data_IF_083331309218
#
_entry.id   IF_083331309218
#
_cell.length_a   1.000
_cell.length_b   1.000
_cell.length_c   1.000
_cell.angle_alpha   90.00
_cell.angle_beta   90.00
_cell.angle_gamma   90.00
#
_symmetry.space_group_name_H-M   'P 1'
#
loop_
_entity.id
_entity.type
_entity.pdbx_description
1 polymer ?
#
# COMPACT_ATOMS: atom_id res chain seq x y z
N UNK A 1 -9.91 -11.93 -20.07
CA UNK A 1 -9.25 -10.68 -19.90
C UNK A 1 -9.76 -10.77 -18.64
N UNK A 2 -8.86 -9.77 -17.94
CA UNK A 2 -9.64 -9.75 -16.22
C UNK A 2 -10.02 -8.39 -15.91
N UNK A 3 -10.97 -8.54 -15.50
CA UNK A 3 -12.21 -7.35 -15.41
C UNK A 3 -11.47 -6.13 -14.41
N UNK A 4 -11.76 -5.09 -15.13
CA UNK A 4 -10.79 -3.60 -14.89
C UNK A 4 -11.81 -2.51 -14.98
N UNK A 5 -12.00 -1.65 -13.59
CA UNK A 5 -12.22 -0.22 -13.91
C UNK A 5 -11.24 0.83 -14.04
N UNK A 6 -11.21 1.90 -14.93
CA UNK A 6 -10.36 2.86 -14.73
C UNK A 6 -11.27 3.87 -13.83
N UNK A 7 -10.15 4.01 -12.68
CA UNK A 7 -10.27 4.77 -11.43
C UNK A 7 -9.30 6.14 -11.29
N UNK A 8 -7.84 5.27 -11.94
CA UNK A 8 -6.79 6.31 -11.58
C UNK A 8 -6.44 6.79 -12.70
N UNK A 9 -5.51 7.77 -12.61
CA UNK A 9 -4.37 8.89 -14.16
C UNK A 9 -2.93 7.79 -13.90
N UNK A 10 -2.80 7.24 -14.59
CA UNK A 10 -1.69 6.48 -14.95
C UNK A 10 -1.01 6.63 -16.82
N UNK A 11 0.21 6.63 -16.94
CA UNK A 11 1.78 6.57 -16.12
C UNK A 11 1.36 6.90 -14.78
N UNK A 12 1.54 6.98 -13.93
CA UNK A 12 2.29 8.01 -12.41
C UNK A 12 3.53 8.61 -12.82
N UNK A 13 3.78 10.06 -12.55
CA UNK A 13 5.07 10.49 -12.91
C UNK A 13 6.61 9.74 -11.81
N UNK A 14 7.33 9.24 -12.72
CA UNK A 14 8.38 9.08 -12.68
C UNK A 14 9.31 9.84 -12.87
N UNK A 15 10.62 10.10 -11.83
CA UNK A 15 12.02 11.08 -12.10
C UNK A 15 12.74 11.11 -11.12
N UNK A 16 13.57 11.88 -11.54
CA UNK A 16 15.03 11.82 -10.37
C UNK A 16 14.72 12.54 -9.54
N UNK A 17 15.25 12.54 -8.08
CA UNK A 17 15.49 13.29 -7.11
C UNK A 17 17.13 13.61 -6.96
N UNK A 18 17.19 15.10 -7.65
CA UNK A 18 18.58 15.11 -8.10
C UNK A 18 18.91 15.59 -6.53
N UNK A 19 18.71 16.46 -5.72
CA UNK A 19 19.43 16.79 -4.58
C UNK A 19 19.61 15.54 -3.47
N UNK A 20 18.34 14.86 -3.22
CA UNK A 20 18.85 13.44 -2.53
C UNK A 20 19.72 12.68 -3.23
N UNK A 21 19.74 12.36 -4.29
CA UNK A 21 20.50 11.73 -4.80
C UNK A 21 21.73 12.23 -4.78
N UNK A 22 22.61 13.36 -5.26
CA UNK A 22 23.57 14.56 -4.27
C UNK A 22 23.70 14.20 -2.88
N UNK A 23 22.74 13.95 -2.17
CA UNK A 23 23.05 13.81 -1.30
C UNK A 23 23.50 12.35 -0.41
N UNK A 24 23.09 11.18 -1.12
CA UNK A 24 22.89 10.21 -0.74
C UNK A 24 24.32 9.44 -1.97
N UNK A 25 24.49 9.89 -2.31
CA UNK A 25 25.32 9.53 -3.65
C UNK A 25 25.12 8.48 -4.13
N UNK A 26 23.81 7.86 -5.00
CA UNK A 26 23.52 7.40 -5.77
C UNK A 26 22.36 7.94 -6.92
N UNK A 27 21.93 7.59 -7.80
CA UNK A 27 20.79 8.13 -8.33
C UNK A 27 19.63 7.40 -8.06
N UNK A 28 18.86 8.38 -7.61
CA UNK A 28 17.54 8.04 -6.67
C UNK A 28 16.21 8.80 -7.55
N UNK A 29 15.85 7.99 -7.79
CA UNK A 29 14.39 8.19 -8.71
C UNK A 29 13.21 8.12 -8.08
N UNK A 30 11.75 8.63 -8.37
CA UNK A 30 11.04 8.16 -7.28
C UNK A 30 9.31 8.10 -8.34
N UNK A 31 9.13 7.19 -8.01
CA UNK A 31 7.81 6.79 -9.10
C UNK A 31 6.59 7.14 -8.19
N UNK A 32 5.85 8.21 -8.56
CA UNK A 32 4.52 8.51 -7.60
C UNK A 32 3.07 8.23 -7.42
N UNK A 33 3.05 6.85 -6.54
CA UNK A 33 1.87 6.30 -6.59
C UNK A 33 0.90 7.16 -5.55
N UNK A 34 1.46 7.86 -4.84
CA UNK A 34 0.56 9.40 -4.33
C UNK A 34 -0.38 10.17 -5.16
N UNK A 35 0.17 10.56 -6.49
CA UNK A 35 -0.10 11.12 -7.70
C UNK A 35 -1.31 10.03 -8.23
N UNK A 36 -1.47 8.69 -7.74
CA UNK A 36 -2.59 7.70 -8.97
C UNK A 36 -4.22 8.37 -9.12
N UNK A 37 -4.22 9.47 -8.21
CA UNK A 37 -6.07 10.11 -8.25
C UNK A 37 -6.91 9.66 -7.45
N UNK A 38 -8.11 10.14 -8.25
CA UNK A 38 -9.30 9.96 -8.25
C UNK A 38 -9.48 11.14 -6.70
N UNK A 39 -8.89 11.60 -5.50
CA UNK A 39 -8.80 12.39 -4.51
C UNK A 39 -8.08 13.47 -4.27
N UNK A 40 -8.02 14.11 -3.75
CA UNK A 40 -6.40 14.70 -3.31
C UNK A 40 -5.53 13.75 -2.98
N UNK A 41 -5.96 12.74 -2.65
CA UNK A 41 -4.83 11.53 -1.30
C UNK A 41 -4.75 10.39 -2.29
N UNK A 42 -4.51 10.53 -3.64
CA UNK A 42 -4.32 9.00 -4.30
C UNK A 42 -3.13 8.52 -3.52
N UNK A 43 -2.71 7.05 -3.91
CA UNK A 43 -1.78 5.88 -3.09
C UNK A 43 -2.50 4.74 -4.02
N UNK A 44 -1.76 3.62 -3.60
CA UNK A 44 -0.92 2.33 -4.10
C UNK A 44 -2.42 1.68 -4.31
N UNK A 45 -3.80 1.64 -3.52
CA UNK A 45 -4.64 1.10 -3.26
C UNK A 45 -5.68 1.07 -4.74
N UNK A 46 -5.49 2.37 -5.05
CA UNK A 46 -6.11 2.43 -6.46
C UNK A 46 -5.91 1.62 -7.78
N UNK A 47 -4.87 1.08 -7.73
CA UNK A 47 -4.27 0.20 -8.59
C UNK A 47 -4.64 -0.77 -8.34
N UNK A 48 -4.89 -1.52 -6.89
CA UNK A 48 -5.48 -2.87 -6.60
C UNK A 48 -6.94 -2.28 -6.89
N UNK A 49 -7.94 -1.49 -6.16
CA UNK A 49 -8.92 -1.55 -6.48
C UNK A 49 -9.61 -0.96 -8.20
N UNK A 50 -8.70 -0.97 -8.84
CA UNK A 50 -9.10 -0.99 -10.68
C UNK A 50 -9.86 -2.37 -10.98
N UNK A 51 -8.94 -3.49 -10.21
CA UNK A 51 -8.95 -4.78 -10.58
C UNK A 51 -10.21 -5.28 -9.44
N UNK A 52 -10.20 -5.10 -8.54
CA UNK A 52 -10.90 -5.71 -7.41
C UNK A 52 -12.33 -5.22 -7.59
N UNK A 53 -12.70 -3.71 -7.95
CA UNK A 53 -13.84 -3.41 -8.15
C UNK A 53 -14.40 -3.41 -9.94
N UNK A 54 -13.30 -3.81 -10.93
CA UNK A 54 -14.08 -4.41 -11.71
C UNK A 54 -14.29 -5.88 -11.97
N UNK A 55 -13.66 -6.01 -10.87
CA UNK A 55 -14.25 -7.46 -10.53
C UNK A 55 -15.57 -7.74 -9.76
N UNK A 56 -15.52 -6.92 -8.24
CA UNK A 56 -16.85 -6.75 -8.56
C UNK A 56 -18.08 -6.25 -9.06
N UNK A 57 -18.01 -5.77 -10.32
CA UNK A 57 -18.86 -5.00 -10.98
C UNK A 57 -19.30 -6.25 -11.99
N UNK A 58 -18.03 -7.18 -12.76
CA UNK A 58 -18.66 -8.06 -13.29
C UNK A 58 -19.36 -8.94 -12.80
N UNK A 59 -19.09 -9.17 -11.45
CA UNK A 59 -20.12 -10.07 -11.00
C UNK A 59 -21.37 -9.14 -10.20
N UNK A 60 -21.94 -8.06 -10.63
CA UNK A 60 -22.86 -7.68 -10.16
C UNK A 60 -23.17 -6.98 -9.42
N UNK A 61 -21.87 -6.74 -8.14
CA UNK A 61 -22.57 -6.41 -6.79
C UNK A 61 -22.79 -5.09 -6.86
N UNK A 62 -23.07 -4.56 -5.62
CA UNK A 62 -23.82 -3.53 -5.11
C UNK A 62 -23.14 -2.31 -4.16
N UNK A 63 -22.36 -3.45 -2.79
CA UNK A 63 -21.81 -2.99 -2.37
C UNK A 63 -20.75 -3.75 -2.27
N UNK A 64 -19.73 -3.19 -1.82
CA UNK A 64 -18.40 -3.62 -1.18
C UNK A 64 -18.09 -3.39 0.14
N UNK A 65 -17.71 -4.17 1.31
CA UNK A 65 -17.23 -4.45 2.48
C UNK A 65 -15.46 -4.26 2.45
N UNK A 66 -14.96 -3.67 3.31
CA UNK A 66 -13.47 -4.14 3.46
C UNK A 66 -12.94 -3.87 5.02
N UNK A 67 -11.74 -3.76 5.40
CA UNK A 67 -11.47 -3.59 7.04
C UNK A 67 -9.97 -3.05 6.70
N UNK A 68 -9.79 -2.31 7.90
CA UNK A 68 -8.62 -1.70 7.80
C UNK A 68 -8.50 -0.94 9.80
N UNK A 69 -7.52 -0.16 9.83
CA UNK A 69 -7.67 0.60 11.20
C UNK A 69 -8.74 1.84 10.85
N UNK A 70 -8.87 2.95 11.98
CA UNK A 70 -9.66 4.02 11.85
C UNK A 70 -8.76 5.12 10.55
N UNK A 71 -7.51 4.74 10.70
CA UNK A 71 -6.70 5.71 9.91
C UNK A 71 -6.32 4.99 8.44
N UNK A 72 -7.39 4.22 8.29
CA UNK A 72 -6.50 3.14 7.25
C UNK A 72 -6.50 3.72 5.87
N UNK A 73 -5.88 4.06 5.06
CA UNK A 73 -5.72 4.42 3.58
C UNK A 73 -5.96 3.49 2.74
N UNK A 74 -6.00 2.20 3.00
CA UNK A 74 -6.66 1.13 2.29
C UNK A 74 -8.72 1.48 2.46
N UNK A 75 -9.12 1.82 3.55
CA UNK A 75 -10.30 1.82 3.59
C UNK A 75 -10.62 3.05 2.89
N UNK A 76 -10.02 4.36 3.55
CA UNK A 76 -10.30 5.86 2.49
C UNK A 76 -10.73 5.61 1.06
N UNK A 77 -9.25 4.96 0.22
CA UNK A 77 -9.21 4.91 -1.14
C UNK A 77 -10.40 4.14 -1.37
N UNK A 78 -10.67 3.16 -0.93
CA UNK A 78 -12.23 1.56 -1.61
C UNK A 78 -13.14 2.89 -1.37
N UNK A 79 -13.83 3.48 -0.29
CA UNK A 79 -14.99 4.61 -0.14
C UNK A 79 -14.79 5.52 -1.33
N UNK A 80 -13.58 6.04 -1.58
CA UNK A 80 -13.52 6.92 -2.66
C UNK A 80 -13.77 6.01 -4.11
N UNK A 81 -12.93 4.86 -4.52
CA UNK A 81 -13.34 4.10 -5.40
C UNK A 81 -14.77 3.51 -5.32
N UNK A 82 -15.64 2.91 -4.47
CA UNK A 82 -16.97 2.60 -4.28
C UNK A 82 -17.83 3.93 -4.99
N UNK A 83 -17.67 4.53 -4.11
CA UNK A 83 -18.24 6.14 -4.84
C UNK A 83 -18.30 6.19 -6.14
N UNK A 84 -17.45 6.01 -6.77
CA UNK A 84 -16.79 6.82 -8.32
C UNK A 84 -17.58 5.72 -8.85
N UNK A 85 -17.94 3.95 -8.60
CA UNK A 85 -18.18 2.99 -9.67
C UNK A 85 -19.89 3.49 -9.01
N UNK A 86 -20.08 3.80 -8.25
CA UNK A 86 -21.71 3.89 -7.81
C UNK A 86 -22.40 2.27 -6.84
N UNK A 87 -21.22 2.10 -5.85
CA UNK A 87 -21.02 1.09 -4.90
C UNK A 87 -21.15 1.47 -3.84
N UNK A 88 -21.68 0.72 -3.07
CA UNK A 88 -22.11 1.63 -1.74
C UNK A 88 -21.00 0.43 -0.33
N UNK A 89 -20.41 1.44 0.49
CA UNK A 89 -19.10 1.02 0.75
C UNK A 89 -19.58 0.66 2.05
N UNK A 90 -18.68 0.13 2.76
CA UNK A 90 -18.94 -0.40 4.37
C UNK A 90 -17.73 -0.66 4.33
N UNK A 91 -17.65 0.10 6.00
CA UNK A 91 -16.10 -0.22 7.10
C UNK A 91 -15.94 -1.14 8.02
N UNK A 92 -15.12 -2.02 8.30
CA UNK A 92 -15.13 -2.58 9.44
C UNK A 92 -13.47 -2.12 9.95
N UNK A 93 -14.05 -0.82 10.71
CA UNK A 93 -12.29 -0.60 11.59
C UNK A 93 -12.02 -0.98 12.49
N UNK A 94 -11.14 -1.39 12.82
CA UNK A 94 -10.66 -1.80 14.27
C UNK A 94 -9.67 -0.69 15.13
N UNK A 95 -10.32 -0.46 16.51
CA UNK A 95 -9.86 0.52 16.69
C UNK A 95 -9.00 0.44 18.16
N UNK A 96 -7.62 0.96 18.00
CA UNK A 96 -7.17 0.43 19.23
C UNK A 96 -7.52 1.64 20.68
N UNK A 97 -7.45 2.63 19.90
CA UNK A 97 -8.16 3.91 20.70
C UNK A 97 -9.62 4.33 20.06
N UNK A 98 -10.60 4.26 20.76
CA UNK A 98 -11.83 4.84 19.96
C UNK A 98 -12.02 6.09 19.96
N UNK A 99 -11.95 6.46 18.29
CA UNK A 99 -12.55 7.92 18.24
C UNK A 99 -13.80 8.35 18.71
N UNK A 100 -13.74 9.65 19.96
CA UNK A 100 -14.56 10.39 19.90
C UNK A 100 -14.82 11.25 18.87
N UNK A 101 -16.44 11.95 18.47
CA UNK A 101 -17.28 12.66 17.96
C UNK A 101 -16.51 13.87 17.41
N UNK A 102 -15.68 14.39 18.63
CA UNK A 102 -14.44 15.92 18.75
C UNK A 102 -13.38 15.32 17.65
N UNK A 103 -13.15 14.15 17.60
CA UNK A 103 -11.23 13.71 16.97
C UNK A 103 -11.77 13.08 15.66
N UNK A 104 -12.92 13.17 15.38
CA UNK A 104 -12.64 12.96 13.42
C UNK A 104 -12.00 13.33 12.86
N UNK A 105 -10.95 12.97 12.18
CA UNK A 105 -10.04 13.21 11.79
C UNK A 105 -9.56 12.63 10.36
N UNK A 106 -8.34 13.07 9.21
CA UNK A 106 -7.70 12.78 8.22
C UNK A 106 -8.58 11.64 7.77
N UNK A 107 -8.41 10.26 7.40
CA UNK A 107 -8.81 9.10 6.64
C UNK A 107 -10.56 8.83 7.03
N UNK A 108 -10.40 9.27 8.34
CA UNK A 108 -12.06 8.74 9.48
C UNK A 108 -12.77 9.84 8.56
N UNK A 109 -12.22 11.01 8.70
CA UNK A 109 -13.23 12.37 8.64
C UNK A 109 -13.98 11.92 6.79
N UNK A 110 -12.34 11.54 6.13
CA UNK A 110 -13.15 11.76 4.80
C UNK A 110 -14.34 10.51 4.54
N UNK A 111 -13.76 9.40 5.12
CA UNK A 111 -14.55 7.93 5.34
C UNK A 111 -16.33 8.71 5.69
N UNK A 112 -16.44 9.61 6.19
CA UNK A 112 -17.87 10.05 6.66
C UNK A 112 -18.46 10.94 5.84
N UNK A 113 -17.31 11.49 5.13
CA UNK A 113 -17.86 13.09 4.69
C UNK A 113 -18.09 11.69 3.25
N UNK A 114 -17.72 11.53 2.83
CA UNK A 114 -18.23 10.25 1.43
C UNK A 114 -19.40 9.20 2.29
N UNK A 115 -20.25 9.30 2.86
CA UNK A 115 -20.68 8.69 3.34
C UNK A 115 -20.69 6.95 3.69
N UNK A 116 -19.52 6.63 3.49
CA UNK A 116 -19.31 5.40 3.94
C UNK A 116 -20.06 4.69 5.63
N UNK A 117 -20.83 3.63 5.47
CA UNK A 117 -21.58 2.19 6.47
C UNK A 117 -20.12 2.49 6.88
N UNK A 118 -19.76 3.02 8.20
CA UNK A 118 -18.86 2.62 9.20
C UNK A 118 -18.86 1.88 10.39
N UNK A 119 -18.47 0.88 10.86
CA UNK A 119 -18.53 -0.19 12.18
C UNK A 119 -17.02 -0.12 12.57
N UNK A 120 -16.87 0.54 13.82
CA UNK A 120 -16.10 0.58 14.68
C UNK A 120 -15.33 -1.01 15.49
N UNK A 121 -14.80 -1.77 15.26
CA UNK A 121 -14.85 -2.49 16.30
C UNK A 121 -13.39 -2.49 17.28
N UNK A 122 -13.61 -2.61 18.64
CA UNK A 122 -13.17 -2.14 19.94
C UNK A 122 -12.33 -3.49 19.84
N UNK A 123 -11.05 -2.86 20.27
CA UNK A 123 -10.27 -4.24 21.17
C UNK A 123 -10.67 -4.63 22.70
N UNK A 124 -11.42 -5.72 23.25
CA UNK A 124 -12.01 -6.04 24.02
C UNK A 124 -11.40 -6.66 25.18
N UNK A 125 -11.22 -6.83 26.57
CA UNK A 125 -10.73 -6.82 27.18
C UNK A 125 -9.71 -8.11 27.81
N UNK A 126 -8.75 -8.53 27.64
CA UNK A 126 -8.17 -9.21 26.85
C UNK A 126 -7.50 -10.20 25.49
N UNK A 127 -8.61 -9.15 24.65
CA UNK A 127 -8.05 -8.91 23.36
C UNK A 127 -7.09 -8.53 22.95
N UNK A 128 -5.97 -9.35 21.62
CA UNK A 128 -4.83 -8.52 20.85
C UNK A 128 -5.82 -7.66 19.87
N UNK A 129 -4.81 -6.40 18.84
CA UNK A 129 -5.13 -6.26 18.14
C UNK A 129 -5.69 -7.07 17.12
N UNK A 130 -4.74 -8.01 17.16
CA UNK A 130 -4.83 -9.25 15.94
C UNK A 130 -5.70 -10.11 16.46
N UNK A 131 -6.56 -10.44 17.34
CA UNK A 131 -7.81 -10.91 17.45
C UNK A 131 -8.95 -10.08 17.38
N UNK A 132 -9.06 -8.68 17.85
CA UNK A 132 -10.09 -7.76 17.23
C UNK A 132 -10.23 -7.60 15.84
N UNK A 133 -9.24 -7.42 14.96
CA UNK A 133 -8.71 -7.47 13.75
C UNK A 133 -9.75 -8.96 12.63
N UNK A 134 -8.93 -10.04 13.32
CA UNK A 134 -9.78 -11.48 12.89
C UNK A 134 -11.26 -11.47 13.04
N UNK A 135 -11.54 -10.75 14.29
CA UNK A 135 -12.91 -10.39 14.58
C UNK A 135 -13.71 -9.70 13.65
N UNK A 136 -13.25 -8.36 12.95
CA UNK A 136 -13.93 -7.64 11.98
C UNK A 136 -13.55 -8.42 10.89
N UNK A 137 -12.99 -9.03 10.57
CA UNK A 137 -12.93 -10.05 9.06
C UNK A 137 -14.20 -10.61 8.77
N UNK A 138 -14.88 -11.57 10.72
CA UNK A 138 -15.89 -12.43 10.57
C UNK A 138 -17.35 -11.61 10.36
N UNK A 139 -17.35 -10.25 11.09
CA UNK A 139 -18.51 -9.64 11.17
C UNK A 139 -18.69 -8.85 9.95
N UNK A 140 -17.59 -8.31 9.25
CA UNK A 140 -17.39 -7.74 7.62
C UNK A 140 -17.97 -8.94 6.84
N UNK A 141 -17.48 -10.47 6.73
CA UNK A 141 -18.26 -11.23 6.08
C UNK A 141 -19.69 -11.94 6.38
N UNK A 142 -20.04 -11.75 7.28
CA UNK A 142 -21.31 -12.24 8.19
C UNK A 142 -22.24 -10.82 7.29
N UNK A 143 -21.92 -10.01 7.30
CA UNK A 143 -22.66 -8.90 6.96
C UNK A 143 -23.08 -8.86 5.46
N UNK A 144 -21.45 -8.81 4.87
CA UNK A 144 -21.99 -9.08 2.99
C UNK A 144 -22.51 -10.61 2.86
N UNK A 145 -22.85 -11.40 3.07
CA UNK A 145 -23.45 -12.76 3.06
C UNK A 145 -25.15 -12.40 3.07
N UNK A 146 -24.95 -11.90 4.50
CA UNK A 146 -26.70 -11.09 4.45
C UNK A 146 -27.01 -10.28 3.32
N UNK A 147 -26.60 -9.10 3.69
CA UNK A 147 -26.92 -8.60 2.45
C UNK A 147 -27.01 -9.29 0.94
N UNK A 148 -26.06 -10.05 0.97
CA UNK A 148 -26.33 -11.01 -0.63
C UNK A 148 -27.30 -11.72 -0.62
N UNK A 149 -27.36 -12.14 0.09
CA UNK A 149 -29.05 -13.23 0.49
C UNK A 149 -30.63 -12.31 0.52
N UNK A 150 -30.37 -10.97 1.06
CA UNK A 150 -31.57 -9.95 0.76
C UNK A 150 -31.81 -9.84 -0.86
N UNK A 151 -30.82 -9.77 -1.45
CA UNK A 151 -31.33 -9.40 -2.74
C UNK A 151 -29.57 -8.53 -3.10
N UNK A 152 -29.16 -7.86 -2.31
CA UNK A 152 -27.52 -6.87 -2.50
C UNK A 152 -26.65 -7.57 -2.23
N UNK A 153 -26.36 -7.89 -3.64
CA UNK A 153 -24.97 -8.66 -4.38
C UNK A 153 -24.10 -8.23 -3.35
N UNK A 154 -22.89 -8.17 -2.15
CA UNK A 154 -21.96 -7.62 -1.93
C UNK A 154 -20.23 -8.17 -2.11
N UNK A 155 -19.59 -6.97 -2.43
CA UNK A 155 -18.25 -7.97 -2.56
C UNK A 155 -17.53 -7.88 -1.41
N UNK A 156 -16.72 -8.82 -1.04
CA UNK A 156 -15.86 -8.44 0.21
C UNK A 156 -14.30 -8.46 -0.36
N UNK A 157 -14.21 -7.50 0.11
CA UNK A 157 -12.60 -6.55 -0.14
C UNK A 157 -11.37 -7.45 0.76
N UNK A 158 -10.27 -7.81 1.08
CA UNK A 158 -9.60 -8.52 2.09
C UNK A 158 -8.64 -7.01 2.47
N UNK A 159 -8.49 -7.18 3.54
CA UNK A 159 -7.65 -5.58 3.90
C UNK A 159 -6.56 -5.44 3.27
N UNK A 160 -6.25 -4.14 3.01
CA UNK A 160 -5.19 -3.57 2.01
C UNK A 160 -5.35 -3.98 0.71
N UNK A 161 -6.36 -4.63 0.05
CA UNK A 161 -7.12 -5.12 -1.26
C UNK A 161 -5.76 -6.66 -1.36
N UNK A 162 -5.35 -7.30 -0.48
CA UNK A 162 -4.20 -8.10 -0.08
C UNK A 162 -4.88 -9.33 -1.27
N UNK A 163 -5.26 -9.71 -2.22
CA UNK A 163 -5.69 -10.30 -2.86
C UNK A 163 -4.91 -10.92 -4.45
N UNK A 164 -4.78 -12.10 -5.03
CA UNK A 164 -4.32 -12.65 -6.11
C UNK A 164 -5.14 -10.96 -7.28
N UNK A 165 -6.65 -10.79 -7.03
CA UNK A 165 -7.01 -9.94 -7.98
C UNK A 165 -6.58 -8.38 -7.95
N UNK A 166 -6.73 -7.98 -6.59
CA UNK A 166 -6.12 -6.89 -6.47
C UNK A 166 -4.21 -6.80 -6.93
N UNK A 167 -3.66 -7.61 -6.58
CA UNK A 167 -2.40 -7.77 -6.91
C UNK A 167 -1.87 -7.58 -8.22
N UNK A 168 -2.59 -7.90 -9.31
CA UNK A 168 -2.56 -7.39 -10.27
C UNK A 168 -2.33 -6.52 -11.13
N UNK A 169 -3.07 -5.20 -9.86
CA UNK A 169 -2.66 -4.16 -10.13
C UNK A 169 -0.95 -3.42 -9.86
N UNK A 170 -0.97 -4.22 -8.94
CA UNK A 170 1.20 -3.89 -9.12
C UNK A 170 1.65 -4.54 -10.02
N UNK A 171 1.31 -5.65 -10.44
CA UNK A 171 1.89 -6.28 -11.24
C UNK A 171 2.33 -5.30 -12.78
N UNK A 172 0.61 -5.12 -13.25
CA UNK A 172 0.75 -3.71 -14.21
C UNK A 172 1.57 -2.38 -13.86
N UNK A 173 1.71 -2.08 -12.59
CA UNK A 173 2.60 -0.88 -12.18
C UNK A 173 4.16 -0.92 -12.48
N UNK A 174 4.48 -2.22 -12.46
CA UNK A 174 5.65 -3.00 -12.61
C UNK A 174 5.88 -2.71 -14.04
N UNK A 175 5.00 -3.26 -14.81
CA UNK A 175 4.96 -3.10 -16.18
C UNK A 175 5.13 -1.81 -16.85
N UNK A 176 4.56 -0.79 -16.29
CA UNK A 176 4.72 0.50 -16.32
C UNK A 176 5.68 1.42 -16.40
N UNK A 177 6.23 1.03 -15.18
CA UNK A 177 7.85 1.39 -14.76
C UNK A 177 8.36 0.51 -15.71
N UNK A 178 8.51 -0.40 -16.05
CA UNK A 178 9.38 -0.79 -17.12
C UNK A 178 9.46 -0.31 -18.19
N UNK A 179 8.44 0.06 -18.79
CA UNK A 179 8.14 1.13 -19.87
C UNK A 179 8.63 2.68 -19.54
N UNK A 180 9.14 3.17 -18.63
CA UNK A 180 9.34 4.45 -17.69
C UNK A 180 10.69 4.45 -18.37
N UNK A 181 11.07 3.17 -17.45
CA UNK A 181 12.60 3.00 -17.86
C UNK A 181 13.01 2.83 -19.27
N UNK A 182 12.50 2.10 -19.80
CA UNK A 182 13.01 2.13 -21.43
C UNK A 182 13.53 2.95 -21.83
N UNK A 183 11.80 4.14 -21.97
CA UNK A 183 12.14 5.41 -22.84
C UNK A 183 13.30 6.30 -22.28
N UNK A 184 13.56 6.23 -20.89
CA UNK A 184 14.90 6.94 -20.38
C UNK A 184 15.85 6.26 -20.79
N UNK A 185 16.20 5.19 -21.50
CA UNK A 185 17.24 4.07 -21.45
C UNK A 185 18.29 3.59 -20.26
N UNK A 186 16.99 3.58 -18.99
CA UNK A 186 17.55 3.45 -17.84
C UNK A 186 17.44 2.49 -17.21
N UNK A 187 18.67 1.44 -16.78
CA UNK A 187 17.97 0.35 -15.77
C UNK A 187 18.36 0.78 -14.25
N UNK A 188 17.41 0.17 -13.80
CA UNK A 188 17.95 -0.02 -12.63
C UNK A 188 18.01 -0.59 -11.45
N UNK A 189 19.18 -1.01 -10.23
CA UNK A 189 18.99 -1.89 -9.66
C UNK A 189 18.74 -2.36 -8.49
N UNK A 190 17.62 -1.53 -7.65
CA UNK A 190 17.10 -1.68 -6.77
C UNK A 190 16.03 -1.08 -6.98
N UNK A 191 14.64 -1.19 -6.41
CA UNK A 191 13.55 -0.56 -6.25
C UNK A 191 12.76 -0.90 -4.66
N UNK A 192 12.40 0.07 -3.77
CA UNK A 192 12.28 0.51 -2.16
C UNK A 192 11.01 0.31 -2.55
N UNK A 193 10.49 0.24 -1.65
CA UNK A 193 8.28 0.30 -1.23
C UNK A 193 8.37 -0.30 0.22
N UNK A 194 7.36 0.45 0.64
CA UNK A 194 6.90 0.04 2.33
C UNK A 194 5.73 -1.34 1.98
N UNK A 195 5.78 -2.21 2.75
CA UNK A 195 4.94 -3.35 2.54
C UNK A 195 4.00 -3.72 4.24
N UNK A 196 2.91 -3.58 4.48
CA UNK A 196 1.82 -4.47 4.74
C UNK A 196 1.26 -5.43 4.83
N UNK A 197 0.49 -5.61 4.38
CA UNK A 197 -0.51 -6.58 3.88
C UNK A 197 0.11 -7.34 2.98
N UNK A 198 0.59 -7.01 1.91
CA UNK A 198 1.64 -8.32 1.00
C UNK A 198 1.23 -7.74 -0.29
N UNK A 199 -0.08 -7.18 -0.89
CA UNK A 199 -0.73 -7.07 -1.86
C UNK A 199 0.50 -6.54 -3.02
N UNK A 200 0.86 -5.71 -2.21
CA UNK A 200 1.86 -4.75 -3.52
C UNK A 200 3.11 -5.54 -3.65
N UNK A 201 3.76 -5.84 -2.39
CA UNK A 201 4.82 -6.58 -2.54
C UNK A 201 4.52 -7.62 -3.96
N UNK A 202 3.50 -8.23 -3.56
CA UNK A 202 3.59 -9.77 -4.48
C UNK A 202 3.21 -9.43 -5.91
N UNK A 203 2.66 -8.52 -6.52
CA UNK A 203 2.06 -7.83 -7.57
C UNK A 203 3.33 -6.99 -8.14
N UNK A 204 4.25 -6.21 -7.26
CA UNK A 204 5.70 -5.85 -8.11
C UNK A 204 6.62 -7.29 -8.45
N UNK A 205 7.08 -8.10 -7.26
CA UNK A 205 7.37 -9.31 -8.12
C UNK A 205 6.97 -10.48 -9.33
N UNK A 206 5.48 -10.30 -9.21
CA UNK A 206 4.94 -10.59 -10.59
C UNK A 206 5.34 -9.80 -11.63
N UNK A 207 5.07 -8.56 -11.44
CA UNK A 207 5.22 -7.87 -12.53
C UNK A 207 6.85 -7.89 -13.06
N UNK A 208 7.81 -7.91 -12.22
CA UNK A 208 9.26 -8.20 -12.28
C UNK A 208 9.42 -9.12 -13.04
N UNK A 209 9.09 -10.24 -12.37
CA UNK A 209 9.19 -11.63 -13.33
C UNK A 209 8.72 -11.86 -14.75
N UNK A 210 7.36 -10.98 -15.08
CA UNK A 210 6.96 -11.04 -16.45
C UNK A 210 7.53 -10.22 -17.32
N UNK A 211 8.10 -8.64 -17.00
CA UNK A 211 9.39 -8.11 -18.00
C UNK A 211 10.51 -8.43 -17.97
N UNK A 212 11.14 -9.55 -16.86
CA UNK A 212 12.20 -10.05 -17.24
C UNK A 212 13.74 -9.06 -16.54
N UNK A 213 13.10 -8.37 -15.14
CA UNK A 213 14.01 -7.76 -14.90
C UNK A 213 14.89 -8.11 -13.85
N UNK A 214 15.80 -7.36 -14.01
CA UNK A 214 16.63 -7.94 -13.02
C UNK A 214 17.08 -7.04 -11.65
N UNK A 215 16.63 -6.35 -11.33
CA UNK A 215 16.01 -5.23 -10.61
C UNK A 215 15.76 -5.83 -8.96
N UNK A 216 16.71 -5.69 -7.84
CA UNK A 216 16.22 -6.42 -6.48
C UNK A 216 15.11 -5.32 -5.87
N UNK A 217 13.89 -5.90 -5.81
CA UNK A 217 12.87 -5.52 -5.50
C UNK A 217 13.22 -5.96 -3.11
N UNK A 218 13.66 -4.09 -2.68
CA UNK A 218 13.32 -4.38 -1.02
C UNK A 218 12.36 -4.00 -0.85
N UNK A 219 11.83 -4.60 0.53
CA UNK A 219 10.55 -4.61 0.58
C UNK A 219 10.74 -4.18 2.58
N UNK A 220 10.51 -3.05 2.79
CA UNK A 220 10.55 -2.12 4.67
C UNK A 220 9.18 -2.55 4.90
N UNK A 221 9.09 -3.49 6.20
CA UNK A 221 8.18 -3.52 6.80
C UNK A 221 7.71 -2.42 7.48
N UNK A 222 6.46 -2.47 8.04
CA UNK A 222 6.09 -1.41 8.50
C UNK A 222 5.25 -1.70 9.87
N UNK A 223 5.29 -3.61 10.01
CA UNK A 223 4.89 -4.08 11.15
C UNK A 223 5.70 -4.83 11.23
N UNK A 224 5.78 -6.09 12.02
CA UNK A 224 6.11 -7.13 12.79
C UNK A 224 5.90 -8.73 11.68
N UNK A 225 6.98 -9.00 10.75
CA UNK A 225 6.60 -10.14 9.67
C UNK A 225 7.15 -11.18 10.36
N UNK A 226 6.95 -12.54 9.27
CA UNK A 226 7.80 -13.47 9.72
C UNK A 226 7.60 -14.63 8.19
N UNK A 227 8.38 -15.73 8.77
CA UNK A 227 8.04 -16.20 7.45
C UNK A 227 6.97 -16.91 6.60
N UNK A 228 6.05 -17.11 7.46
CA UNK A 228 4.36 -17.34 7.14
C UNK A 228 3.98 -15.89 6.26
N UNK A 229 4.41 -14.83 5.99
CA UNK A 229 4.04 -13.59 5.54
C UNK A 229 4.59 -14.12 4.53
N UNK A 230 6.20 -14.38 4.10
CA UNK A 230 6.62 -14.37 2.68
C UNK A 230 6.08 -15.82 1.78
N UNK A 231 5.83 -16.80 2.96
CA UNK A 231 5.06 -17.73 2.35
C UNK A 231 3.76 -17.04 1.40
N UNK A 232 3.18 -16.19 1.82
CA UNK A 232 1.55 -15.65 1.48
C UNK A 232 2.25 -14.58 0.56
N UNK A 233 2.91 -14.11 0.20
CA UNK A 233 3.24 -13.35 -0.36
C UNK A 233 3.81 -13.99 -1.63
N UNK A 234 4.70 -14.88 -1.95
CA UNK A 234 4.89 -15.68 -2.70
C UNK A 234 3.38 -16.51 -3.48
N UNK A 235 2.67 -17.59 -2.45
CA UNK A 235 1.67 -17.48 -3.12
C UNK A 235 0.83 -16.67 -3.89
N UNK A 236 0.47 -15.63 -3.68
CA UNK A 236 0.09 -14.39 -3.91
C UNK A 236 0.84 -13.57 -5.49
N UNK A 237 1.56 -13.70 -5.40
CA UNK A 237 2.70 -13.61 -6.59
C UNK A 237 2.85 -14.59 -7.93
N UNK A 238 2.20 -15.89 -7.21
CA UNK A 238 2.66 -16.45 -8.36
C UNK A 238 1.15 -17.31 -8.75
N UNK A 239 0.31 -16.73 -7.72
CA UNK A 239 -1.43 -16.83 -8.57
C UNK A 239 -1.76 -15.56 -9.30
N UNK A 240 -1.14 -14.53 -9.28
CA UNK A 240 -1.15 -13.13 -10.26
C UNK A 240 -0.78 -14.03 -11.43
N UNK A 241 0.70 -14.64 -11.41
CA UNK A 241 1.07 -14.91 -12.21
C UNK A 241 0.15 -16.07 -13.17
N UNK A 242 -0.27 -17.07 -12.99
CA UNK A 242 -1.18 -17.80 -13.08
C UNK A 242 -2.53 -17.91 -14.09
N UNK A 243 -2.74 -16.36 -13.00
CA UNK A 243 -3.95 -15.55 -14.03
C UNK A 243 -3.59 -14.54 -14.77
N UNK A 244 -2.47 -14.73 -15.18
CA UNK A 244 -1.75 -13.45 -16.40
C UNK A 244 -1.91 -14.73 -17.05
N UNK A 245 -1.47 -16.17 -17.25
CA UNK A 245 -1.38 -17.61 -18.46
C UNK A 245 -0.05 -17.67 -17.98
N UNK A 246 1.11 -17.03 -17.38
CA UNK A 246 2.62 -17.14 -17.12
C UNK A 246 2.63 -18.52 -16.27
N UNK A 247 4.15 -19.29 -16.75
CA UNK A 247 4.35 -20.35 -16.13
C UNK A 247 5.36 -19.84 -15.18
N UNK A 248 5.70 -18.47 -15.42
CA UNK A 248 6.67 -17.86 -14.38
C UNK A 248 6.39 -17.65 -12.97
N UNK A 249 7.69 -17.99 -12.25
CA UNK A 249 7.27 -18.02 -11.00
C UNK A 249 8.06 -17.70 -10.10
N UNK A 250 7.75 -17.02 -8.58
CA UNK A 250 8.73 -16.25 -7.94
C UNK A 250 9.21 -16.95 -6.83
N UNK A 251 10.66 -17.31 -6.72
CA UNK A 251 10.59 -18.00 -5.27
C UNK A 251 10.84 -17.11 -4.29
N UNK A 252 10.32 -17.82 -2.29
CA UNK A 252 10.89 -16.77 -1.93
C UNK A 252 11.75 -16.75 -1.43
N UNK A 253 12.55 -17.43 -1.48
CA UNK A 253 14.22 -17.56 -0.71
C UNK A 253 15.04 -17.41 -1.79
N UNK A 254 14.57 -16.72 -3.29
CA UNK A 254 15.91 -16.07 -4.12
C UNK A 254 15.25 -14.60 -4.29
N UNK A 255 13.40 -14.70 -4.42
CA UNK A 255 13.32 -13.42 -5.27
C UNK A 255 12.52 -12.28 -4.44
N UNK A 256 12.24 -13.16 -2.62
CA UNK A 256 12.00 -11.69 -1.99
C UNK A 256 12.85 -11.56 -0.82
N UNK A 257 12.82 -10.22 -1.13
CA UNK A 257 13.90 -9.64 -0.04
C UNK A 257 13.12 -8.46 1.06
N UNK A 258 12.80 -8.81 2.05
CA UNK A 258 11.89 -8.13 3.14
C UNK A 258 12.92 -7.48 4.25
N UNK A 259 13.01 -6.23 4.59
CA UNK A 259 13.31 -6.17 5.62
C UNK A 259 12.66 -5.65 6.90
N UNK A 260 13.23 -6.16 8.53
CA UNK A 260 11.83 -6.06 9.46
C UNK A 260 12.49 -4.97 10.33
N UNK A 261 13.51 -4.26 9.79
CA UNK A 261 14.55 -3.45 11.19
C UNK A 261 14.11 -2.03 11.38
N UNK A 262 12.81 -1.92 10.52
CA UNK A 262 12.49 0.01 10.26
C UNK A 262 11.40 0.08 11.33
N UNK A 263 10.48 -0.14 11.46
CA UNK A 263 8.82 -0.62 11.77
C UNK A 263 8.89 -0.24 13.30
N UNK A 264 9.70 -0.38 14.10
CA UNK A 264 9.64 -0.39 15.35
C UNK A 264 9.65 1.40 16.01
N UNK A 265 8.98 1.25 17.18
CA UNK A 265 8.79 0.14 18.19
C UNK A 265 7.40 -0.49 17.85
N UNK A 266 6.45 0.07 16.62
CA UNK A 266 5.43 -0.47 16.45
C UNK A 266 4.63 -0.02 15.30
N UNK A 267 3.59 -0.56 14.35
CA UNK A 267 3.07 0.12 13.25
C UNK A 267 2.13 1.51 14.39
N UNK A 268 2.25 2.41 13.67
CA UNK A 268 1.36 3.60 14.26
C UNK A 268 2.31 4.24 15.05
N UNK A 269 3.69 4.02 15.64
CA UNK A 269 4.00 4.52 16.42
C UNK A 269 5.26 5.60 15.94
N UNK A 270 5.99 6.35 16.86
CA UNK A 270 6.97 7.10 16.54
C UNK A 270 8.12 6.66 16.16
N UNK A 271 9.15 6.61 14.85
CA UNK A 271 10.45 6.59 14.93
C UNK A 271 11.46 7.65 14.31
N UNK A 272 12.19 7.36 15.09
CA UNK A 272 13.18 8.36 14.98
C UNK A 272 13.90 8.77 13.25
N UNK A 273 14.28 7.22 13.08
CA UNK A 273 14.83 7.26 11.39
C UNK A 273 13.91 7.61 10.13
N UNK A 274 12.54 7.02 10.37
CA UNK A 274 11.41 7.92 9.69
C UNK A 274 11.59 9.50 9.64
N UNK A 275 11.36 9.78 10.89
CA UNK A 275 10.87 10.71 10.95
C UNK A 275 12.27 11.84 10.29
N UNK A 276 14.14 11.58 10.46
CA UNK A 276 14.93 12.26 9.66
C UNK A 276 14.30 11.68 8.10
N UNK A 277 14.12 10.64 7.74
CA UNK A 277 13.43 10.66 6.17
C UNK A 277 12.81 11.67 5.45
N UNK A 278 11.51 11.58 6.48
CA UNK A 278 11.06 12.65 5.91
C UNK A 278 11.26 13.90 5.84
N UNK A 279 12.09 14.33 6.80
CA UNK A 279 12.69 15.91 7.16
C UNK A 279 13.91 16.07 5.88
N UNK A 280 14.19 14.87 6.03
CA UNK A 280 15.52 14.86 4.69
C UNK A 280 14.70 15.03 3.25
N UNK A 281 13.77 14.48 2.87
CA UNK A 281 12.96 14.66 1.68
C UNK A 281 12.72 15.97 1.29
N UNK A 282 11.65 16.07 2.29
CA UNK A 282 10.54 17.76 2.46
C UNK A 282 11.52 18.59 1.90
N UNK A 283 13.11 18.86 3.34
CA UNK A 283 13.91 19.77 2.85
C UNK A 283 14.60 20.16 1.29
N UNK A 284 14.96 19.07 0.85
CA UNK A 284 15.90 18.54 -0.29
C UNK A 284 14.88 18.73 -1.55
N UNK A 285 13.70 18.37 -1.25
CA UNK A 285 13.05 18.02 -2.90
C UNK A 285 11.77 18.63 -2.33
N UNK A 286 11.01 19.46 -1.27
CA UNK A 286 9.70 19.69 -1.31
C UNK A 286 8.71 18.64 -1.59
N UNK A 287 8.90 17.34 -0.94
CA UNK A 287 8.13 15.93 -0.95
C UNK A 287 7.95 15.87 -0.02
N UNK A 288 6.62 14.95 0.36
CA UNK A 288 6.19 14.82 1.77
C UNK A 288 6.06 12.51 1.46
N UNK A 289 6.65 12.08 2.57
CA UNK A 289 6.37 10.74 2.89
C UNK A 289 5.26 10.81 4.06
N UNK A 290 5.04 9.57 4.80
CA UNK A 290 4.23 9.73 5.76
C UNK A 290 5.07 9.03 6.51
N UNK A 291 4.28 8.71 8.31
CA UNK A 291 5.04 8.29 9.47
C UNK A 291 4.93 7.42 9.41
N UNK A 292 3.92 6.26 9.15
CA UNK A 292 3.27 5.09 9.08
C UNK A 292 4.00 3.93 7.86
N UNK A 293 4.19 4.64 6.88
CA UNK A 293 4.45 3.31 5.84
C UNK A 293 5.33 4.61 5.14
N UNK A 294 5.98 5.55 4.48
CA UNK A 294 6.59 5.54 3.51
C UNK A 294 7.89 5.92 4.26
N UNK A 295 7.75 6.80 5.50
CA UNK A 295 8.63 7.38 6.35
C UNK A 295 9.48 6.18 6.30
N UNK A 296 9.45 5.31 6.95
CA UNK A 296 9.58 3.94 7.55
C UNK A 296 10.32 3.25 6.25
N UNK A 297 10.12 3.17 4.89
CA UNK A 297 10.39 2.55 3.70
C UNK A 297 11.44 3.59 3.43
N UNK A 298 11.43 4.92 3.48
CA UNK A 298 12.78 5.95 2.71
C UNK A 298 13.84 5.77 4.02
N UNK A 299 13.82 5.47 5.04
CA UNK A 299 14.43 5.07 6.25
C UNK A 299 15.45 3.62 6.29
N UNK A 300 14.65 3.47 5.81
CA UNK A 300 15.09 1.59 4.87
C UNK A 300 16.01 2.08 4.34
N UNK A 301 15.90 2.21 3.43
CA UNK A 301 16.36 3.13 1.96
C UNK A 301 18.16 3.94 2.28
N UNK A 302 17.99 5.11 2.76
CA UNK A 302 18.78 5.41 3.34
C UNK A 302 19.29 4.65 4.50
N UNK A 303 19.33 4.67 5.16
CA UNK A 303 20.27 3.52 5.86
C UNK A 303 20.82 2.57 5.04
N UNK A 304 20.29 2.00 4.21
CA UNK A 304 20.65 0.76 3.26
C UNK A 304 22.26 1.33 2.63
N UNK A 305 22.04 2.73 1.53
CA UNK A 305 22.64 3.37 1.13
C UNK A 305 24.10 3.40 2.19
N UNK A 306 23.87 3.73 3.02
CA UNK A 306 24.77 4.59 4.28
C UNK A 306 25.64 3.43 5.12
N UNK A 307 25.03 2.59 5.00
CA UNK A 307 25.48 1.27 5.43
C UNK A 307 26.33 0.46 4.58
N UNK A 308 26.11 0.80 3.20
CA UNK A 308 27.15 0.15 2.32
C UNK A 308 25.88 -1.21 1.33
N UNK A 309 24.86 -1.01 2.07
CA UNK A 309 23.66 -2.52 0.83
C UNK A 309 23.54 -2.36 -0.10
N UNK A 310 23.73 -1.16 -0.75
CA UNK A 310 23.40 -0.27 -1.62
C UNK A 310 24.45 0.25 -2.04
N UNK A 311 25.01 0.00 -3.19
CA UNK A 311 26.40 0.80 -3.47
C UNK A 311 26.71 1.75 -4.14
N UNK A 312 27.08 2.79 -3.88
CA UNK A 312 27.67 3.99 -4.35
C UNK A 312 27.01 3.71 -5.52
N UNK A 313 26.22 5.03 -6.54
CA UNK A 313 26.46 5.19 -7.65
C UNK A 313 25.17 4.61 -8.60
N UNK A 314 24.48 3.33 -7.36
CA UNK A 314 23.24 2.55 -8.33
C UNK A 314 22.44 3.28 -8.54
N UNK A 315 21.33 2.66 -9.50
CA UNK A 315 20.31 3.56 -9.86
C UNK A 315 19.26 2.34 -8.86
N UNK A 316 18.19 3.69 -8.04
CA UNK A 316 17.31 3.30 -6.93
C UNK A 316 16.39 3.88 -7.07
N UNK A 317 14.77 3.03 -7.32
CA UNK A 317 13.69 3.37 -7.65
C UNK A 317 12.89 3.29 -5.86
N UNK A 318 12.87 4.69 -5.49
CA UNK A 318 12.15 4.60 -4.49
C UNK A 318 10.29 4.84 -4.62
N UNK A 319 9.61 3.85 -4.73
CA UNK A 319 7.91 3.84 -4.68
C UNK A 319 7.22 4.27 -3.55
N UNK A 320 6.80 5.65 -4.03
CA UNK A 320 5.71 6.36 -2.70
C UNK A 320 4.50 6.11 -3.00
N UNK A 321 4.14 5.21 -2.33
CA UNK A 321 2.77 4.48 -2.46
C UNK A 321 1.88 5.27 -1.64
N UNK A 322 2.13 6.41 -1.51
CA UNK A 322 1.11 7.73 -0.83
C UNK A 322 0.76 7.71 0.73
N UNK A 323 0.14 7.97 1.45
CA UNK A 323 -0.55 7.96 3.27
C UNK A 323 -0.18 9.35 3.59
N UNK A 324 -0.05 10.14 2.41
CA UNK A 324 0.43 11.94 3.31
C UNK A 324 -0.82 12.27 4.46
N UNK A 325 -2.02 11.65 4.40
CA UNK A 325 -3.20 12.14 5.49
C UNK A 325 -2.47 11.59 7.09
N UNK A 326 -2.15 10.57 6.81
CA UNK A 326 -1.18 10.58 8.03
C UNK A 326 -0.41 11.53 8.47
N UNK A 327 0.14 12.55 8.28
CA UNK A 327 0.95 13.72 8.79
C UNK A 327 -0.13 14.48 9.13
N UNK A 328 -1.59 14.99 9.22
CA UNK A 328 -2.34 15.50 9.73
C UNK A 328 -2.83 14.59 10.54
N UNK A 329 -3.30 13.17 11.29
CA UNK A 329 -3.90 12.66 11.85
C UNK A 329 -2.42 12.35 13.08
N UNK A 330 -1.26 12.18 12.50
CA UNK A 330 -0.36 11.25 13.32
C UNK A 330 1.02 12.44 13.37
N UNK A 331 0.62 14.03 14.07
CA UNK A 331 1.85 14.73 13.97
C UNK A 331 2.95 14.43 14.96
N UNK A 332 2.14 13.76 15.76
CA UNK A 332 3.14 13.79 17.20
C UNK A 332 4.13 12.85 17.04
N UNK A 333 4.02 11.64 16.18
CA UNK A 333 4.83 10.92 15.10
C UNK A 333 5.92 11.42 14.70
N UNK A 334 5.92 12.33 14.25
CA UNK A 334 7.39 12.97 13.74
C UNK A 334 8.33 13.71 15.20
N UNK A 335 7.77 14.00 16.11
CA UNK A 335 8.81 14.27 17.42
C UNK A 335 8.82 16.06 17.29
N UNK A 336 10.28 16.18 17.40
CA UNK A 336 10.10 17.74 17.74
C UNK A 336 10.54 18.21 16.29
N UNK A 337 9.80 18.58 15.29
CA UNK A 337 9.96 19.36 14.49
C UNK A 337 10.49 21.16 14.11
N UNK A 338 10.70 21.61 15.48
CA UNK A 338 11.06 22.79 15.52
C UNK A 338 12.56 23.18 16.30
#
# INVERSE_FOLDING_TARGET
PVPRVQLGFFPTPFYKLERMSKELGVNLYIKRDDFTGMNLFGGNKIRKLEFLLGDAMAKGCKAVVTYGATQSNHAMETVSACRRCGLDPILYLTAVVQPDEKDVRANLLLDKVMGAEIHIVDIEPGETEDDAEARSFVMGAEHAARLTASGTPCYDVPMGGASHVGSIGFANGFVELAEQLDELGLNVDYVYHATGTGGTMAGLHAGRKLVGSNAVIRSITVSPKNDAYLTKVQNLANQVLADLGSDLHVDRDVDLHMDTGYFAPGYEQPNEKASEAIKMLARLEGLFVDPVYTGKALAGLIDHIRTGKVEQGSNVVFWHTGGATALFAEQQMLGNIF
#
